data_IF_138888826171
#
_entry.id   IF_138888826171
#
_cell.length_a   1.000
_cell.length_b   1.000
_cell.length_c   1.000
_cell.angle_alpha   90.00
_cell.angle_beta   90.00
_cell.angle_gamma   90.00
#
_symmetry.space_group_name_H-M   'P 1'
#
loop_
_entity.id
_entity.type
_entity.pdbx_description
1 polymer ?
#
# COMPACT_ATOMS: atom_id res chain seq x y z
N UNK A 1 73.06 6.91 -50.05
CA UNK A 1 71.98 7.43 -48.93
C UNK A 1 70.71 7.97 -49.96
N UNK A 2 69.42 7.07 -49.90
CA UNK A 2 68.46 7.26 -50.63
C UNK A 2 67.45 7.88 -49.31
N UNK A 3 66.82 8.76 -49.61
CA UNK A 3 65.53 9.51 -48.54
C UNK A 3 64.89 9.11 -49.25
N UNK A 4 63.99 7.84 -48.38
CA UNK A 4 62.79 7.50 -49.32
C UNK A 4 61.35 8.40 -48.19
N UNK A 5 60.61 9.20 -49.12
CA UNK A 5 59.01 10.34 -48.22
C UNK A 5 58.13 9.22 -48.13
N UNK A 6 57.95 9.29 -47.14
CA UNK A 6 56.42 8.80 -46.46
C UNK A 6 55.43 9.83 -46.84
N UNK A 7 54.81 9.71 -47.95
CA UNK A 7 53.55 10.50 -47.71
C UNK A 7 52.46 10.35 -46.75
N UNK A 8 51.96 10.59 -45.60
CA UNK A 8 51.05 10.36 -44.62
C UNK A 8 49.89 10.59 -45.50
N UNK A 9 48.22 9.61 -45.79
CA UNK A 9 47.25 10.51 -46.08
C UNK A 9 46.20 10.12 -44.96
N UNK A 10 46.08 11.30 -44.65
CA UNK A 10 44.65 11.66 -43.82
C UNK A 10 43.77 10.76 -44.65
N UNK A 11 42.49 10.32 -43.39
CA UNK A 11 41.61 10.11 -44.33
C UNK A 11 40.48 10.65 -43.17
N UNK A 12 39.53 11.61 -43.73
CA UNK A 12 38.68 12.05 -42.99
C UNK A 12 37.49 10.90 -42.77
N UNK A 13 37.59 10.63 -41.30
CA UNK A 13 36.28 9.66 -41.09
C UNK A 13 34.91 10.84 -40.70
N UNK A 14 34.00 10.90 -42.33
CA UNK A 14 33.04 11.17 -41.56
C UNK A 14 32.10 10.29 -40.44
N UNK A 15 31.92 10.98 -39.28
CA UNK A 15 31.44 10.45 -38.17
C UNK A 15 29.84 10.89 -38.55
N UNK A 16 29.09 9.58 -38.65
CA UNK A 16 27.77 9.55 -38.97
C UNK A 16 27.22 9.37 -37.45
N UNK A 17 26.63 10.94 -36.67
CA UNK A 17 26.07 10.55 -35.74
C UNK A 17 24.88 10.07 -35.36
N UNK A 18 25.00 8.60 -34.80
CA UNK A 18 23.55 7.59 -34.09
C UNK A 18 22.66 8.94 -33.21
N UNK A 19 21.58 9.25 -33.70
CA UNK A 19 20.60 9.63 -32.88
C UNK A 19 20.35 8.93 -32.13
N UNK A 20 20.67 8.59 -30.80
CA UNK A 20 19.92 7.50 -29.69
C UNK A 20 18.72 8.23 -30.07
N UNK A 21 17.59 7.44 -30.14
CA UNK A 21 16.47 7.72 -29.21
C UNK A 21 16.80 7.11 -27.86
N UNK A 22 16.47 7.98 -26.82
CA UNK A 22 16.42 8.07 -25.37
C UNK A 22 14.70 7.53 -25.68
N UNK A 23 14.63 6.29 -25.34
CA UNK A 23 13.16 5.88 -25.06
C UNK A 23 13.07 6.34 -23.70
N UNK A 24 12.65 7.42 -23.07
CA UNK A 24 12.16 8.01 -22.07
C UNK A 24 10.99 6.43 -21.46
N UNK A 25 11.39 5.51 -20.51
CA UNK A 25 10.31 5.05 -19.97
C UNK A 25 9.86 5.72 -18.77
N UNK A 26 8.72 6.46 -18.88
CA UNK A 26 8.12 6.97 -17.43
C UNK A 26 7.43 6.12 -17.15
N UNK A 27 8.63 5.89 -16.06
CA UNK A 27 7.91 4.88 -15.04
C UNK A 27 6.55 5.45 -14.34
N UNK A 28 5.34 5.07 -14.79
CA UNK A 28 4.53 5.85 -14.02
C UNK A 28 4.03 5.19 -12.56
N UNK A 29 5.00 6.10 -11.85
CA UNK A 29 4.74 6.04 -10.30
C UNK A 29 3.27 5.93 -9.84
N UNK A 30 2.52 4.68 -9.49
CA UNK A 30 1.52 4.88 -9.32
C UNK A 30 1.16 5.75 -7.86
N UNK A 31 0.59 6.81 -7.69
CA UNK A 31 0.05 7.80 -6.90
C UNK A 31 -1.27 7.32 -6.49
N UNK A 32 -1.62 7.55 -5.31
CA UNK A 32 -3.53 7.31 -4.46
C UNK A 32 -3.98 8.21 -5.56
N UNK A 33 -3.69 9.42 -6.05
CA UNK A 33 -4.49 10.40 -6.81
C UNK A 33 -5.09 9.83 -7.92
N UNK A 34 -3.67 8.91 -8.81
CA UNK A 34 -3.96 7.57 -9.91
C UNK A 34 -5.38 6.81 -9.65
N UNK A 35 -5.07 5.97 -8.34
CA UNK A 35 -5.48 5.14 -8.27
C UNK A 35 -6.86 5.19 -8.39
N UNK A 36 -7.86 3.79 -9.12
CA UNK A 36 -9.14 4.08 -9.64
C UNK A 36 -10.18 3.92 -8.66
N UNK A 37 -11.26 4.65 -8.87
CA UNK A 37 -12.44 4.59 -7.50
C UNK A 37 -13.01 3.19 -7.37
N UNK A 38 -13.27 2.77 -6.38
CA UNK A 38 -13.73 1.31 -5.85
C UNK A 38 -15.67 1.40 -6.38
N UNK A 39 -15.82 0.32 -7.15
CA UNK A 39 -17.03 0.32 -8.33
C UNK A 39 -18.03 -0.38 -6.77
N UNK A 40 -19.35 -0.25 -7.27
CA UNK A 40 -20.53 -0.42 -6.49
C UNK A 40 -20.83 1.00 -5.42
N UNK A 41 -21.45 0.65 -4.23
CA UNK A 41 -22.02 1.78 -3.21
C UNK A 41 -20.75 1.43 -2.02
N UNK A 42 -21.00 2.13 -1.35
CA UNK A 42 -20.31 1.28 0.08
C UNK A 42 -21.26 0.55 0.47
N UNK A 43 -20.12 -0.19 0.96
CA UNK A 43 -20.63 -1.27 1.97
C UNK A 43 -21.80 -0.58 3.67
N UNK A 44 -22.68 -1.54 3.64
CA UNK A 44 -23.05 -1.63 5.32
C UNK A 44 -21.92 -1.88 6.10
N UNK A 45 -21.58 -1.20 7.41
CA UNK A 45 -20.49 -1.12 8.34
C UNK A 45 -21.49 -1.12 9.97
N UNK A 46 -20.91 -1.55 10.40
CA UNK A 46 -21.15 -1.13 12.19
C UNK A 46 -20.75 0.49 12.24
N UNK A 47 -21.67 1.11 12.61
CA UNK A 47 -21.01 2.43 12.82
C UNK A 47 -20.45 2.00 14.78
N UNK A 48 -20.20 1.37 15.27
CA UNK A 48 -19.55 1.18 16.75
C UNK A 48 -18.42 0.33 16.99
N UNK A 49 -18.15 0.12 18.05
CA UNK A 49 -16.90 -0.97 18.20
C UNK A 49 -17.61 -2.70 18.78
N UNK A 50 -17.60 -3.19 17.89
CA UNK A 50 -16.42 -3.68 16.68
C UNK A 50 -17.06 -2.85 15.66
N UNK A 51 -15.77 -2.39 14.90
CA UNK A 51 -16.09 -1.52 13.29
C UNK A 51 -16.24 -3.07 12.08
N UNK A 52 -17.38 -3.41 11.74
CA UNK A 52 -17.13 -4.36 10.95
C UNK A 52 -17.94 -3.97 9.59
N UNK A 53 -17.61 -4.92 8.36
CA UNK A 53 -18.15 -4.82 6.88
C UNK A 53 -19.26 -5.78 7.29
N UNK A 54 -20.22 -5.25 7.15
CA UNK A 54 -21.56 -6.45 6.94
C UNK A 54 -22.10 -6.68 6.02
N UNK A 55 -21.80 -6.04 4.56
CA UNK A 55 -22.03 -6.65 3.38
C UNK A 55 -21.23 -6.24 2.44
N UNK A 56 -21.20 -6.85 0.97
CA UNK A 56 -20.42 -7.24 -0.24
C UNK A 56 -19.34 -7.25 0.11
N UNK A 57 -18.94 -8.87 1.09
CA UNK A 57 -17.93 -9.72 0.90
C UNK A 57 -17.51 -10.31 -0.22
N UNK A 58 -16.53 -10.68 -0.29
CA UNK A 58 -16.09 -11.47 -1.41
C UNK A 58 -16.69 -12.56 -1.75
N UNK A 59 -17.42 -13.31 -2.61
CA UNK A 59 -17.97 -14.58 -2.71
C UNK A 59 -16.72 -15.83 -3.46
N UNK A 60 -15.76 -15.07 -3.62
CA UNK A 60 -14.16 -15.93 -3.74
C UNK A 60 -13.56 -15.23 -2.99
N UNK A 61 -13.08 -16.50 -1.72
CA UNK A 61 -11.92 -15.89 -0.10
C UNK A 61 -10.45 -15.91 -0.62
N UNK A 62 -10.27 -16.53 -1.93
CA UNK A 62 -8.64 -16.44 -1.94
C UNK A 62 -8.40 -15.10 -2.71
N UNK A 63 -9.24 -13.78 -3.12
CA UNK A 63 -8.65 -12.74 -2.98
C UNK A 63 -8.16 -11.87 -1.47
N UNK A 64 -9.01 -12.52 -0.33
CA UNK A 64 -8.73 -12.19 1.00
C UNK A 64 -7.35 -12.94 1.24
N UNK A 65 -7.36 -14.12 1.10
CA UNK A 65 -6.22 -15.16 1.28
C UNK A 65 -4.77 -14.71 0.38
N UNK A 66 -5.05 -14.45 -0.77
CA UNK A 66 -3.98 -13.62 -1.44
C UNK A 66 -3.40 -12.50 -0.65
N UNK A 67 -4.28 -11.43 -0.57
CA UNK A 67 -3.86 -10.48 0.54
C UNK A 67 -3.41 -10.88 1.83
N UNK A 68 -3.85 -11.66 2.70
CA UNK A 68 -3.39 -11.88 3.58
C UNK A 68 -2.11 -12.58 3.65
N UNK A 69 -1.69 -13.23 2.75
CA UNK A 69 -0.21 -14.37 2.57
C UNK A 69 0.95 -13.35 1.90
N UNK A 70 -0.32 -12.29 1.15
CA UNK A 70 1.43 -11.21 0.31
C UNK A 70 1.50 -10.40 1.95
N UNK A 71 0.51 -9.83 2.54
CA UNK A 71 1.36 -8.71 3.95
C UNK A 71 2.25 -9.43 4.59
N UNK A 72 1.99 -10.52 4.54
CA UNK A 72 3.02 -11.71 5.47
C UNK A 72 4.37 -11.58 4.91
N UNK A 73 4.34 -11.60 3.45
CA UNK A 73 5.96 -11.47 3.01
C UNK A 73 7.08 -10.50 2.87
N UNK A 74 6.36 -9.13 3.47
CA UNK A 74 6.40 -7.89 3.56
C UNK A 74 7.88 -8.05 4.74
N UNK A 75 8.89 -7.35 4.61
CA UNK A 75 9.89 -7.69 5.53
C UNK A 75 9.54 -6.71 7.25
N UNK A 76 10.46 -7.15 8.02
CA UNK A 76 10.37 -6.84 9.45
C UNK A 76 8.45 -6.73 10.01
N UNK A 77 7.88 -7.99 9.65
CA UNK A 77 6.30 -7.91 9.94
C UNK A 77 6.35 -9.41 10.57
N UNK A 78 5.86 -9.23 11.62
CA UNK A 78 5.56 -10.32 12.37
C UNK A 78 3.99 -10.56 12.66
N UNK A 79 3.47 -12.05 12.31
CA UNK A 79 2.34 -12.05 12.63
C UNK A 79 1.70 -12.74 13.54
N UNK A 80 0.52 -11.85 14.54
CA UNK A 80 0.43 -12.37 15.67
C UNK A 80 -1.23 -11.82 15.83
N UNK A 81 -1.85 -12.64 17.15
CA UNK A 81 -2.94 -12.09 17.12
C UNK A 81 -3.45 -10.65 17.32
N UNK A 82 -4.02 -10.03 16.93
CA UNK A 82 -4.63 -8.54 17.17
C UNK A 82 -5.13 -8.44 18.56
N UNK A 83 -4.65 -7.71 19.21
CA UNK A 83 -4.95 -6.98 21.04
C UNK A 83 -5.50 -5.82 20.87
N UNK A 84 -6.39 -5.91 19.52
CA UNK A 84 -7.54 -4.10 19.81
C UNK A 84 -8.69 -4.81 19.37
N UNK A 85 -8.63 -5.96 18.19
CA UNK A 85 -9.47 -5.79 17.20
C UNK A 85 -10.42 -7.31 17.98
N UNK A 86 -11.23 -8.23 16.95
CA UNK A 86 -12.61 -9.06 17.43
C UNK A 86 -11.43 -10.32 17.17
N UNK A 87 -11.63 -11.26 18.26
CA UNK A 87 -11.09 -12.38 18.51
C UNK A 87 -11.37 -13.33 17.27
N UNK A 88 -10.00 -13.52 16.83
CA UNK A 88 -9.52 -14.07 15.38
C UNK A 88 -8.83 -13.18 14.44
N UNK A 89 -8.94 -12.00 14.76
CA UNK A 89 -8.31 -11.20 14.00
C UNK A 89 -6.80 -11.30 14.14
N UNK A 90 -6.25 -10.88 12.92
CA UNK A 90 -4.76 -11.11 12.84
C UNK A 90 -3.52 -9.70 12.40
N UNK A 91 -3.09 -9.51 13.57
CA UNK A 91 -1.95 -8.35 13.37
C UNK A 91 -1.08 -8.13 12.68
N UNK A 92 -0.80 -7.29 11.89
CA UNK A 92 0.83 -6.80 11.53
C UNK A 92 1.61 -5.86 12.51
N UNK A 93 2.08 -6.79 12.78
CA UNK A 93 3.30 -5.98 14.18
C UNK A 93 4.60 -5.23 13.18
N UNK A 94 4.80 -4.52 13.48
CA UNK A 94 6.44 -4.10 12.81
C UNK A 94 7.08 -4.45 14.02
N UNK A 95 8.69 -4.98 13.82
CA UNK A 95 9.36 -4.73 14.22
C UNK A 95 10.35 -3.60 15.00
N UNK A 96 10.90 -3.10 16.07
CA UNK A 96 10.88 -2.52 17.03
C UNK A 96 12.25 -1.39 16.35
N UNK A 97 12.83 -1.86 15.47
CA UNK A 97 14.08 -1.37 15.12
C UNK A 97 13.52 -0.63 13.62
N UNK A 98 12.74 -1.02 13.05
CA UNK A 98 11.74 -0.51 12.17
C UNK A 98 10.71 0.13 12.15
N UNK A 99 10.26 0.76 12.92
CA UNK A 99 8.90 1.37 13.75
C UNK A 99 9.13 3.19 13.47
N UNK A 100 8.50 3.32 13.08
CA UNK A 100 8.43 5.00 12.80
C UNK A 100 8.38 5.60 14.41
N UNK A 101 9.29 6.57 14.72
CA UNK A 101 9.02 6.70 15.96
C UNK A 101 7.99 8.54 16.50
N UNK A 102 7.55 8.53 15.11
CA UNK A 102 7.22 10.09 14.90
C UNK A 102 6.13 10.49 14.46
N UNK A 103 5.58 8.94 13.86
CA UNK A 103 3.92 8.80 13.62
C UNK A 103 2.94 8.62 14.39
N UNK A 104 2.16 8.32 13.08
CA UNK A 104 0.40 7.95 14.26
C UNK A 104 0.10 6.71 13.40
N UNK A 105 1.00 5.73 12.83
CA UNK A 105 0.60 4.78 12.15
C UNK A 105 -0.27 3.02 13.18
N UNK A 106 0.15 3.68 14.14
CA UNK A 106 -0.27 2.16 15.51
C UNK A 106 -1.25 2.62 16.10
N UNK A 107 -2.31 1.60 15.68
CA UNK A 107 -3.37 1.52 16.66
C UNK A 107 -2.85 0.85 18.45
N UNK A 108 -2.35 0.12 18.69
CA UNK A 108 -1.35 -0.24 20.13
C UNK A 108 -0.33 -0.71 19.35
N UNK A 109 0.86 -0.26 20.48
CA UNK A 109 2.26 -0.69 20.33
C UNK A 109 2.99 -0.45 19.09
N UNK A 110 3.33 -1.93 18.03
CA UNK A 110 3.40 -1.11 17.05
C UNK A 110 2.72 -2.30 15.84
N UNK A 111 1.56 -2.54 16.01
CA UNK A 111 0.05 -2.99 15.45
C UNK A 111 -0.19 -1.54 14.32
N UNK A 112 0.17 -1.88 12.92
CA UNK A 112 -0.04 -0.74 12.24
C UNK A 112 -1.61 -0.97 11.31
N UNK A 113 -1.82 -2.67 10.97
CA UNK A 113 -2.56 -3.23 10.52
C UNK A 113 -2.94 -4.32 11.12
N UNK A 114 -4.62 -5.00 10.74
CA UNK A 114 -5.08 -6.07 11.19
C UNK A 114 -6.19 -6.35 10.51
N UNK A 115 -6.24 -7.72 9.63
CA UNK A 115 -7.21 -8.67 8.86
C UNK A 115 -8.31 -9.15 10.13
N UNK A 116 -9.44 -8.68 10.06
CA UNK A 116 -11.03 -9.28 10.18
C UNK A 116 -10.88 -10.69 10.24
N UNK A 117 -11.49 -11.56 11.18
CA UNK A 117 -11.74 -13.05 10.12
C UNK A 117 -13.01 -12.72 9.57
N UNK A 118 -13.71 -14.11 9.55
CA UNK A 118 -15.49 -14.40 8.98
C UNK A 118 -15.81 -13.99 9.99
N UNK A 119 -17.07 -13.09 9.78
CA UNK A 119 -17.81 -13.27 7.89
C UNK A 119 -17.27 -11.84 6.92
N UNK A 120 -16.56 -11.05 7.98
CA UNK A 120 -16.52 -9.61 7.91
C UNK A 120 -15.33 -9.40 6.60
N UNK A 121 -13.96 -9.78 6.95
CA UNK A 121 -12.83 -9.58 6.08
C UNK A 121 -12.45 -8.13 5.37
N UNK A 122 -13.17 -7.40 6.50
CA UNK A 122 -12.58 -6.08 6.31
C UNK A 122 -11.14 -5.94 7.10
N UNK A 123 -10.01 -4.99 6.70
CA UNK A 123 -9.04 -4.50 7.87
C UNK A 123 -9.17 -3.22 8.06
N UNK A 124 -8.35 -3.21 9.73
CA UNK A 124 -8.01 -1.76 10.12
C UNK A 124 -6.51 -1.63 9.60
N UNK A 125 -6.01 -0.42 9.34
CA UNK A 125 -4.67 -0.05 8.86
C UNK A 125 -4.72 1.84 9.14
N UNK A 126 -3.62 1.60 9.33
CA UNK A 126 -2.76 3.42 9.52
C UNK A 126 -2.36 3.64 8.32
N UNK A 127 -2.65 5.04 7.93
CA UNK A 127 -1.94 5.84 6.69
C UNK A 127 -1.63 7.33 7.43
N UNK A 128 -1.18 8.06 6.32
CA UNK A 128 -1.12 9.26 6.50
C UNK A 128 -2.19 10.19 6.73
N UNK A 129 -2.46 11.34 6.96
CA UNK A 129 -4.06 11.88 7.13
C UNK A 129 -4.60 12.06 5.52
N UNK A 130 -3.70 12.16 4.61
CA UNK A 130 -4.33 12.87 2.99
C UNK A 130 -4.08 11.60 2.49
N UNK A 131 -3.36 10.80 3.10
CA UNK A 131 -3.33 9.66 2.07
C UNK A 131 -4.80 8.95 2.63
N UNK A 132 -5.11 8.59 3.31
CA UNK A 132 -6.49 8.14 4.43
C UNK A 132 -7.77 8.66 3.61
N UNK A 133 -7.63 10.07 3.76
CA UNK A 133 -8.98 11.19 3.07
C UNK A 133 -9.11 10.63 1.46
N UNK A 134 -7.89 10.35 0.54
CA UNK A 134 -8.00 10.07 -0.51
C UNK A 134 -8.77 8.18 -0.69
N UNK A 135 -7.97 7.58 0.37
CA UNK A 135 -8.66 6.43 0.07
C UNK A 135 -10.33 6.55 -0.14
N UNK A 136 -10.65 7.10 1.03
CA UNK A 136 -11.98 7.38 1.34
C UNK A 136 -12.78 7.97 0.30
N UNK A 137 -12.56 9.10 0.01
CA UNK A 137 -13.52 9.70 -1.33
C UNK A 137 -12.85 8.94 -2.70
N UNK A 138 -12.11 7.76 -2.77
CA UNK A 138 -12.09 6.86 -3.72
C UNK A 138 -13.41 5.42 -3.18
N UNK A 139 -13.56 5.47 -2.73
CA UNK A 139 -14.56 4.78 -1.82
C UNK A 139 -14.11 3.01 -1.49
N UNK A 140 -12.71 3.01 -0.92
CA UNK A 140 -11.95 2.02 -0.62
C UNK A 140 -12.31 1.86 0.73
N UNK A 141 -12.72 2.46 1.93
CA UNK A 141 -13.01 2.50 3.25
C UNK A 141 -13.71 3.97 4.07
N UNK A 142 -13.52 3.65 4.52
CA UNK A 142 -14.26 4.45 5.72
C UNK A 142 -13.24 4.80 7.47
N UNK A 143 -13.48 6.26 7.49
CA UNK A 143 -12.78 6.21 9.14
C UNK A 143 -13.30 5.59 10.28
N UNK A 144 -12.63 4.63 11.10
CA UNK A 144 -12.95 4.00 12.24
C UNK A 144 -13.36 4.88 13.25
N UNK A 145 -14.75 4.50 13.95
CA UNK A 145 -16.15 5.35 14.69
C UNK A 145 -14.82 5.87 15.93
N UNK A 146 -14.42 5.21 16.03
CA UNK A 146 -13.40 5.38 17.57
C UNK A 146 -12.82 6.39 17.45
N UNK A 147 -12.08 7.11 16.65
CA UNK A 147 -11.34 8.63 16.18
C UNK A 147 -12.36 9.35 17.09
N UNK A 148 -13.51 9.60 16.64
CA UNK A 148 -14.09 10.43 17.25
C UNK A 148 -14.16 10.53 19.01
N UNK A 149 -14.23 9.14 18.85
CA UNK A 149 -13.96 9.26 20.98
C UNK A 149 -12.45 9.42 21.37
N UNK A 150 -11.69 9.60 20.79
CA UNK A 150 -10.08 10.05 21.00
C UNK A 150 -9.40 8.61 21.41
N UNK A 151 -9.86 7.17 20.64
CA UNK A 151 -9.17 6.34 21.58
C UNK A 151 -8.21 5.92 20.50
N UNK A 152 -8.32 6.05 18.96
CA UNK A 152 -7.46 5.94 17.83
C UNK A 152 -7.24 6.95 17.39
N UNK A 153 -6.02 6.98 16.84
CA UNK A 153 -5.31 8.06 15.93
C UNK A 153 -6.42 8.41 15.21
N UNK A 154 -6.40 9.55 14.57
CA UNK A 154 -7.19 10.60 13.56
C UNK A 154 -6.82 9.66 11.96
N UNK A 155 -6.27 9.19 11.58
CA UNK A 155 -6.25 8.33 10.56
C UNK A 155 -6.10 7.01 10.02
N UNK A 156 -6.54 6.47 11.68
CA UNK A 156 -6.81 5.03 10.80
C UNK A 156 -8.63 4.83 10.16
N UNK A 157 -8.36 4.31 9.34
CA UNK A 157 -9.11 3.52 8.23
C UNK A 157 -9.85 1.79 8.60
N UNK A 158 -10.84 1.51 8.57
CA UNK A 158 -11.22 0.43 7.63
C UNK A 158 -11.41 0.40 5.99
N UNK A 159 -10.39 -0.51 5.59
CA UNK A 159 -10.44 -0.70 3.91
C UNK A 159 -11.05 -2.15 4.37
N UNK A 160 -12.56 -2.00 2.97
CA UNK A 160 -12.90 -3.14 2.59
C UNK A 160 -12.51 -4.25 2.36
N UNK A 161 -12.83 -5.30 2.20
CA UNK A 161 -12.47 -6.32 1.89
C UNK A 161 -12.48 -6.32 0.04
N UNK A 162 -11.38 -7.16 -0.40
CA UNK A 162 -11.48 -7.32 -2.13
C UNK A 162 -12.70 -8.19 -2.36
N UNK A 163 -13.33 -8.12 -3.76
CA UNK A 163 -13.96 -9.03 -4.42
C UNK A 163 -13.36 -9.95 -5.69
N UNK A 164 -12.81 -8.97 -6.37
CA UNK A 164 -11.94 -9.53 -7.19
C UNK A 164 -10.60 -9.06 -7.52
N UNK A 165 -10.05 -9.82 -8.83
CA UNK A 165 -8.12 -9.06 -8.77
C UNK A 165 -8.08 -7.99 -8.87
N UNK A 166 -9.16 -6.75 -9.16
CA UNK A 166 -8.27 -5.49 -9.12
C UNK A 166 -8.38 -4.72 -8.23
N UNK A 167 -9.91 -5.31 -7.65
CA UNK A 167 -9.53 -4.81 -5.66
C UNK A 167 -8.43 -5.28 -5.26
N UNK A 168 -7.91 -6.25 -5.39
CA UNK A 168 -6.82 -7.00 -4.40
C UNK A 168 -5.53 -6.06 -4.78
N UNK A 169 -5.47 -5.67 -5.84
CA UNK A 169 -4.25 -4.94 -6.43
C UNK A 169 -4.41 -3.89 -5.89
N UNK A 170 -5.59 -3.03 -5.73
CA UNK A 170 -5.79 -1.19 -4.77
C UNK A 170 -5.41 -2.26 -3.53
N UNK A 171 -5.93 -3.05 -3.51
CA UNK A 171 -6.10 -3.29 -1.56
C UNK A 171 -4.12 -3.38 -0.98
N UNK A 172 -3.46 -3.97 -1.82
CA UNK A 172 -2.35 -4.80 -1.72
C UNK A 172 -1.56 -3.31 -1.61
N UNK A 173 -1.68 -2.17 -2.94
CA UNK A 173 -1.34 -0.96 -2.93
C UNK A 173 -1.59 -0.07 -1.32
N UNK A 174 -2.82 -0.07 -1.42
CA UNK A 174 -3.20 0.91 0.16
C UNK A 174 -2.26 0.36 1.15
N UNK A 175 -2.19 -0.86 1.11
CA UNK A 175 -2.12 -1.61 2.46
C UNK A 175 -0.40 -1.02 2.47
N UNK A 176 0.15 -1.83 1.35
CA UNK A 176 2.06 -1.13 0.71
C UNK A 176 2.39 0.55 1.58
N UNK A 177 1.30 1.26 1.32
CA UNK A 177 1.42 2.41 1.80
C UNK A 177 1.06 2.79 3.29
N UNK A 178 0.53 1.80 4.12
CA UNK A 178 0.46 1.62 5.17
C UNK A 178 1.21 1.44 5.43
N UNK A 179 2.12 1.10 5.36
CA UNK A 179 3.46 -0.36 5.62
C UNK A 179 4.55 0.98 5.85
N UNK A 180 4.75 1.43 4.15
CA UNK A 180 5.85 2.58 4.06
C UNK A 180 5.59 3.58 5.29
N UNK A 181 3.96 3.90 5.47
CA UNK A 181 4.14 4.94 6.93
C UNK A 181 4.13 4.54 8.07
N UNK A 182 3.97 2.98 8.25
CA UNK A 182 4.86 2.52 9.73
C UNK A 182 6.15 2.55 9.97
N UNK A 183 6.73 2.26 8.45
CA UNK A 183 8.15 2.34 8.31
C UNK A 183 8.67 3.60 8.42
N UNK A 184 8.12 4.97 8.59
CA UNK A 184 8.69 6.26 8.41
C UNK A 184 9.20 6.88 6.96
N UNK A 185 8.88 5.80 5.94
CA UNK A 185 8.95 6.74 4.27
C UNK A 185 8.38 7.72 3.82
N UNK A 186 7.16 7.59 4.65
CA UNK A 186 6.03 8.71 3.97
C UNK A 186 5.80 9.09 5.31
N UNK A 187 4.69 10.66 5.13
CA UNK A 187 4.69 11.70 6.16
C UNK A 187 3.67 11.94 5.97
#
# INVERSE_FOLDING_TARGET
MVFVALSVFVLDACSLGSKGKQDTQMEHTVTLQSMPSRGGGRPATTNTNPHMQLDQQPEDLSFVENLTEWAFTLSHIEKQPSRISVPGSIAMIMDDEHTCTKCNAFMIGTEFAHFHPHPDYSMHLGLTQAEATIVIEKGWGEWHPMILRGILPPNIIMMYAPRNQQELEVAKFILGRSYAYAKGEVQ
#
